data_IF_869975209002
#
_entry.id   IF_869975209002
#
_cell.length_a   1.000
_cell.length_b   1.000
_cell.length_c   1.000
_cell.angle_alpha   90.00
_cell.angle_beta   90.00
_cell.angle_gamma   90.00
#
_symmetry.space_group_name_H-M   'P 1'
#
loop_
_entity.id
_entity.type
_entity.pdbx_description
1 polymer ?
#
# COMPACT_ATOMS: atom_id res chain seq x y z
N UNK A 1 -2.39 -13.80 -12.48
CA UNK A 1 -3.15 -13.65 -10.92
C UNK A 1 -3.08 -11.86 -11.02
N UNK A 2 -4.12 -11.25 -10.22
CA UNK A 2 -3.81 -9.26 -10.79
C UNK A 2 -4.05 -8.95 -9.06
N UNK A 3 -3.18 -8.16 -8.42
CA UNK A 3 -3.20 -7.58 -7.17
C UNK A 3 -4.02 -6.75 -6.62
N UNK A 4 -5.00 -6.07 -6.70
CA UNK A 4 -5.83 -5.10 -6.61
C UNK A 4 -5.68 -4.33 -5.57
N UNK A 5 -5.22 -2.95 -5.64
CA UNK A 5 -5.12 -2.09 -3.97
C UNK A 5 -6.96 -1.68 -4.20
N UNK A 6 -7.74 -2.46 -3.33
CA UNK A 6 -8.89 -1.79 -2.94
C UNK A 6 -8.72 -0.74 -2.80
N UNK A 7 -10.44 0.24 -3.46
CA UNK A 7 -10.63 1.67 -2.65
C UNK A 7 -10.19 1.60 -0.94
N UNK A 8 -10.57 0.83 -0.42
CA UNK A 8 -10.20 0.78 1.02
C UNK A 8 -8.75 0.84 1.44
N UNK A 9 -7.81 0.14 0.65
CA UNK A 9 -6.90 -0.31 0.48
C UNK A 9 -5.80 0.80 -0.21
N UNK A 10 -6.64 2.43 -0.51
CA UNK A 10 -5.86 2.97 -1.13
C UNK A 10 -5.56 4.05 0.15
N UNK A 11 -6.88 4.25 0.89
CA UNK A 11 -7.38 5.04 1.99
C UNK A 11 -6.09 4.67 2.94
N UNK A 12 -5.84 6.18 4.15
CA UNK A 12 -5.33 5.77 5.81
C UNK A 12 -6.86 5.41 6.80
N UNK A 13 -6.18 5.01 7.24
CA UNK A 13 -7.59 4.40 8.26
C UNK A 13 -8.15 5.48 9.38
N UNK A 14 -9.29 5.48 8.91
CA UNK A 14 -9.91 7.29 9.63
C UNK A 14 -10.05 7.28 10.97
N UNK A 15 -9.84 6.41 11.12
CA UNK A 15 -10.10 6.14 13.23
C UNK A 15 -8.30 6.75 13.56
N UNK A 16 -7.70 7.10 12.51
CA UNK A 16 -6.18 6.94 13.20
C UNK A 16 -5.81 8.70 12.57
N UNK A 17 -6.73 9.14 11.71
CA UNK A 17 -6.49 10.60 10.84
C UNK A 17 -5.57 11.72 11.77
N UNK A 18 -5.92 11.55 13.02
CA UNK A 18 -5.26 12.95 13.78
C UNK A 18 -3.52 12.33 14.26
N UNK A 19 -3.34 11.17 13.73
CA UNK A 19 -1.92 10.69 13.76
C UNK A 19 -1.15 11.24 12.77
N UNK A 20 -1.79 11.57 11.81
CA UNK A 20 -1.14 12.52 10.30
C UNK A 20 -1.62 14.04 10.06
N UNK A 21 -2.42 14.79 11.64
CA UNK A 21 -2.53 15.84 11.57
C UNK A 21 -3.75 16.41 10.75
N UNK A 22 -4.51 15.04 10.39
CA UNK A 22 -5.91 15.00 9.67
C UNK A 22 -6.87 15.10 10.31
N UNK A 23 -8.40 14.89 10.06
CA UNK A 23 -9.68 15.17 11.17
C UNK A 23 -10.40 13.86 10.08
N UNK A 24 -11.78 13.45 11.00
CA UNK A 24 -12.62 12.82 11.01
C UNK A 24 -13.15 12.99 9.53
N UNK A 25 -13.51 14.23 9.29
CA UNK A 25 -14.27 14.52 8.02
C UNK A 25 -13.74 14.29 6.43
N UNK A 26 -12.64 14.28 6.27
CA UNK A 26 -11.89 13.84 5.24
C UNK A 26 -11.63 12.57 5.21
N UNK A 27 -11.15 11.75 3.80
CA UNK A 27 -10.29 10.78 3.42
C UNK A 27 -9.18 10.93 2.74
N UNK A 28 -8.32 10.35 3.77
CA UNK A 28 -6.76 10.79 3.03
C UNK A 28 -6.19 9.36 2.41
N UNK A 29 -5.67 9.71 0.90
CA UNK A 29 -4.91 8.71 0.76
C UNK A 29 -3.67 8.50 0.84
N UNK A 30 -3.25 6.85 0.61
CA UNK A 30 -1.76 6.27 1.02
C UNK A 30 -0.89 6.31 -0.45
N UNK A 31 -1.60 6.51 -1.50
CA UNK A 31 -1.47 6.23 -2.65
C UNK A 31 -0.33 8.09 -2.59
N UNK A 32 1.01 8.08 -3.28
CA UNK A 32 1.82 9.39 -2.93
C UNK A 32 2.59 9.61 -4.14
N UNK A 33 2.91 10.63 -4.26
CA UNK A 33 3.88 11.38 -5.30
C UNK A 33 5.65 10.89 -4.63
N UNK A 34 6.44 10.14 -6.11
CA UNK A 34 7.43 9.61 -5.24
C UNK A 34 8.46 11.05 -5.31
N UNK A 35 7.97 11.76 -6.26
CA UNK A 35 8.84 13.27 -6.02
C UNK A 35 10.21 13.23 -7.54
N UNK A 36 9.73 11.94 -8.28
CA UNK A 36 10.62 11.86 -9.59
C UNK A 36 9.88 11.86 -10.69
N UNK A 37 10.54 11.84 -11.72
CA UNK A 37 9.58 11.20 -12.93
C UNK A 37 9.99 10.06 -13.09
N UNK A 38 8.75 9.38 -13.76
CA UNK A 38 8.92 7.77 -14.26
C UNK A 38 10.51 7.80 -15.12
N UNK A 39 11.36 6.68 -15.09
CA UNK A 39 12.45 6.36 -16.35
C UNK A 39 13.37 6.70 -15.94
N UNK A 40 13.79 6.71 -14.32
CA UNK A 40 14.66 7.07 -13.70
C UNK A 40 15.91 6.29 -12.82
N UNK A 41 14.93 4.89 -13.13
CA UNK A 41 15.27 3.54 -12.81
C UNK A 41 14.86 3.17 -11.47
N UNK A 42 14.05 4.20 -10.73
CA UNK A 42 13.62 3.52 -9.91
C UNK A 42 11.98 4.48 -9.50
N UNK A 43 10.72 3.70 -10.32
CA UNK A 43 9.75 4.71 -10.65
C UNK A 43 8.59 4.82 -9.61
N UNK A 44 8.51 3.22 -8.84
CA UNK A 44 7.36 3.33 -7.79
C UNK A 44 8.39 2.75 -6.65
N UNK A 45 7.30 2.88 -5.01
CA UNK A 45 7.45 2.13 -4.00
C UNK A 45 5.96 1.37 -3.93
N UNK A 46 5.76 -0.03 -3.90
CA UNK A 46 5.14 -1.04 -3.19
C UNK A 46 5.18 -1.16 -1.40
N UNK A 47 5.20 0.14 -0.93
CA UNK A 47 5.49 0.58 0.74
C UNK A 47 4.36 -0.56 1.80
N UNK A 48 4.62 0.25 3.17
CA UNK A 48 4.05 -0.81 4.09
C UNK A 48 2.22 -0.70 4.17
N UNK A 49 1.92 0.16 3.46
CA UNK A 49 0.43 -0.17 3.04
C UNK A 49 -0.29 -0.93 2.08
N UNK A 50 0.63 -1.03 0.94
CA UNK A 50 0.41 -2.30 0.18
C UNK A 50 0.90 -3.50 0.55
N UNK A 51 1.56 -3.50 1.30
CA UNK A 51 2.33 -4.84 2.12
C UNK A 51 1.72 -5.17 3.50
N UNK A 52 0.39 -4.20 3.95
CA UNK A 52 -0.67 -4.56 4.90
C UNK A 52 -1.60 -5.42 4.04
N UNK A 53 -1.63 -5.42 2.79
CA UNK A 53 -3.05 -5.95 2.20
C UNK A 53 -2.31 -7.47 1.43
N UNK A 54 -1.20 -7.41 1.04
CA UNK A 54 -0.34 -8.59 0.37
C UNK A 54 0.82 -9.10 1.15
N UNK A 55 0.61 -10.63 1.93
CA UNK A 55 2.00 -11.02 1.98
C UNK A 55 2.80 -11.06 1.06
N UNK A 56 4.52 -11.38 1.51
CA UNK A 56 5.68 -10.31 0.58
C UNK A 56 6.80 -11.60 1.05
N UNK A 57 7.66 -12.43 0.06
CA UNK A 57 8.28 -13.44 0.62
C UNK A 57 9.36 -12.77 -0.33
N UNK A 58 10.79 -12.62 0.35
CA UNK A 58 11.98 -12.28 0.05
C UNK A 58 12.89 -13.11 -0.79
N UNK A 59 13.31 -14.06 -1.28
CA UNK A 59 13.71 -15.43 -1.91
C UNK A 59 15.11 -14.67 -2.19
N UNK A 60 16.30 -14.76 -1.44
CA UNK A 60 17.71 -14.46 -1.89
C UNK A 60 18.16 -15.44 -2.07
N UNK A 61 17.39 -16.46 -2.48
CA UNK A 61 18.45 -17.76 -2.96
C UNK A 61 17.95 -17.79 -4.09
N UNK A 62 16.97 -17.36 -4.90
CA UNK A 62 16.35 -17.26 -6.67
C UNK A 62 16.57 -15.61 -6.89
N UNK A 63 17.02 -14.80 -5.67
CA UNK A 63 17.08 -13.35 -6.58
C UNK A 63 15.54 -12.45 -6.76
N UNK A 64 14.36 -13.42 -6.25
CA UNK A 64 13.34 -12.54 -6.21
C UNK A 64 12.44 -12.62 -5.23
N UNK A 65 11.19 -11.61 -5.67
CA UNK A 65 9.97 -11.16 -4.82
C UNK A 65 8.77 -12.29 -4.98
N UNK A 66 8.22 -12.45 -4.31
CA UNK A 66 7.26 -12.91 -4.39
C UNK A 66 5.75 -12.23 -3.64
N UNK A 67 4.60 -12.08 -3.87
CA UNK A 67 3.55 -11.53 -3.03
C UNK A 67 2.07 -12.94 -3.48
N UNK A 68 1.50 -12.72 -2.37
CA UNK A 68 0.14 -13.21 -2.14
C UNK A 68 -1.32 -12.74 -1.49
N UNK A 69 -2.08 -12.65 -1.87
CA UNK A 69 -3.37 -12.35 -1.18
C UNK A 69 -3.41 -12.69 0.42
N UNK A 70 -3.99 -12.29 1.29
CA UNK A 70 -4.77 -12.75 2.65
C UNK A 70 -5.97 -12.49 2.98
N UNK A 71 -6.31 -12.72 4.22
CA UNK A 71 -7.60 -12.16 4.80
C UNK A 71 -7.65 -11.33 4.90
N UNK A 72 -7.35 -10.69 4.63
CA UNK A 72 -7.45 -9.10 4.91
C UNK A 72 -6.96 -7.74 3.51
N UNK A 73 -6.64 -8.67 2.31
CA UNK A 73 -6.57 -8.02 1.02
C UNK A 73 -8.03 -7.08 0.91
N UNK A 74 -9.15 -7.59 0.69
CA UNK A 74 -10.22 -7.02 0.86
C UNK A 74 -10.70 -6.22 1.97
N UNK A 75 -10.27 -6.22 2.60
CA UNK A 75 -10.77 -5.62 4.23
C UNK A 75 -11.37 -4.10 4.62
N UNK A 76 -12.03 -3.89 4.38
CA UNK A 76 -12.64 -2.66 4.47
C UNK A 76 -12.71 -1.61 5.63
N UNK A 77 -11.97 -1.60 6.42
CA UNK A 77 -11.51 -1.43 7.82
C UNK A 77 -10.86 0.28 7.96
N UNK A 78 -10.10 0.76 6.87
CA UNK A 78 -9.91 1.95 6.55
C UNK A 78 -10.78 3.35 6.83
#
# INVERSE_FOLDING_TARGET
VSYALTPNGQIWPRSLNTYIGGTSEYVYLVVNDLGTPSGEGLDFINGQTFLERFYAVFDTTNARVGFATTSYTDATTN
#
